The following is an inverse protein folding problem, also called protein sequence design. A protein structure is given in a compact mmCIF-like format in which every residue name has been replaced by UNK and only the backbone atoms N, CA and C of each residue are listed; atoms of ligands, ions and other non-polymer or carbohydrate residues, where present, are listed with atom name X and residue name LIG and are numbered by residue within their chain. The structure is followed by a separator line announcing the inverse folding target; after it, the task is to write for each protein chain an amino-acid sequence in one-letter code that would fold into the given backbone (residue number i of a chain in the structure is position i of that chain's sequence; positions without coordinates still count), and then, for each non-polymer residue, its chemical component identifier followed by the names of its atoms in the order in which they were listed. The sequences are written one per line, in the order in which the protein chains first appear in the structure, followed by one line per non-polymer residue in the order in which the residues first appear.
data_IF_067415925243
#
_entry.id   IF_067415925243
#
_cell.length_a   1.000
_cell.length_b   1.000
_cell.length_c   1.000
_cell.angle_alpha   90.00
_cell.angle_beta   90.00
_cell.angle_gamma   90.00
#
_symmetry.space_group_name_H-M   'P 1'
#
loop_
_entity.id
_entity.type
_entity.pdbx_description
1 polymer ?
#
# COMPACT_ATOMS: atom_id res chain seq x y z
N UNK A 1 5.86 4.37 9.84
CA UNK A 1 4.82 4.22 10.14
C UNK A 1 4.81 2.38 10.99
N UNK A 2 4.83 2.33 12.33
CA UNK A 2 3.95 0.78 12.84
C UNK A 2 2.85 0.73 12.42
N UNK A 3 2.46 -0.48 12.27
CA UNK A 3 1.89 -1.68 12.03
C UNK A 3 0.93 -1.76 13.44
N UNK A 4 -0.30 -1.69 13.34
CA UNK A 4 -1.36 -1.78 14.71
C UNK A 4 -1.72 -3.70 14.31
N UNK A 5 -1.77 -4.01 15.30
CA UNK A 5 -2.28 -5.78 15.32
C UNK A 5 -2.89 -5.89 16.80
N UNK A 6 -4.62 -5.85 16.61
CA UNK A 6 -5.18 -5.72 17.68
C UNK A 6 -5.68 -7.14 17.95
N UNK A 7 -5.66 -7.54 19.36
CA UNK A 7 -6.12 -8.72 19.51
C UNK A 7 -7.62 -8.91 20.45
N UNK A 8 -8.36 -9.44 19.95
CA UNK A 8 -9.61 -9.19 20.43
C UNK A 8 -9.84 -10.24 20.91
N UNK A 9 -10.05 -10.83 22.40
CA UNK A 9 -10.79 -11.66 23.04
C UNK A 9 -11.75 -11.84 24.12
N UNK A 10 -11.88 -12.42 24.80
CA UNK A 10 -12.92 -12.83 25.72
C UNK A 10 -11.77 -12.42 27.58
N UNK A 11 -12.34 -11.92 28.24
CA UNK A 11 -11.56 -12.00 29.68
C UNK A 11 -11.70 -13.19 30.47
N UNK A 12 -12.97 -13.97 30.15
CA UNK A 12 -12.61 -15.27 30.40
C UNK A 12 -11.51 -16.40 30.06
N UNK A 13 -10.99 -16.12 28.79
CA UNK A 13 -10.39 -16.63 27.93
C UNK A 13 -8.88 -16.30 28.32
N UNK A 14 -8.27 -15.65 29.35
CA UNK A 14 -6.57 -14.68 29.26
C UNK A 14 -5.89 -15.96 29.52
N UNK A 15 -6.08 -16.75 30.45
CA UNK A 15 -5.12 -17.83 30.58
C UNK A 15 -4.22 -18.15 29.62
N UNK A 16 -5.65 -18.80 28.73
CA UNK A 16 -4.95 -19.42 27.16
C UNK A 16 -4.33 -18.03 26.14
N UNK A 17 -5.53 -17.54 26.12
CA UNK A 17 -4.79 -16.09 25.49
C UNK A 17 -3.51 -15.58 25.09
N UNK A 18 -3.09 -15.44 26.57
CA UNK A 18 -1.93 -14.53 27.37
C UNK A 18 -1.35 -15.98 26.81
N UNK A 19 -1.18 -16.95 26.47
CA UNK A 19 0.01 -18.16 25.71
C UNK A 19 0.01 -17.72 24.56
N UNK A 20 -0.62 -17.99 23.87
CA UNK A 20 -0.90 -17.59 22.56
C UNK A 20 0.00 -16.08 22.04
N UNK A 21 -0.58 -14.42 22.65
CA UNK A 21 -0.32 -13.73 22.51
C UNK A 21 1.73 -13.44 22.55
N UNK A 22 2.10 -14.20 23.87
CA UNK A 22 3.45 -13.96 24.43
C UNK A 22 4.18 -14.94 23.18
N UNK A 23 3.21 -15.52 22.74
CA UNK A 23 4.59 -16.59 21.65
C UNK A 23 4.27 -15.79 19.96
N UNK A 24 3.20 -15.01 20.13
CA UNK A 24 3.53 -14.38 18.97
C UNK A 24 3.61 -12.82 18.85
N UNK A 25 3.91 -12.06 20.34
CA UNK A 25 5.06 -11.73 19.94
C UNK A 25 6.00 -11.46 19.80
N UNK A 26 6.70 -12.91 20.60
CA UNK A 26 8.24 -13.33 20.08
C UNK A 26 8.54 -13.34 18.70
N UNK A 27 7.15 -13.29 18.29
CA UNK A 27 7.40 -14.25 16.66
C UNK A 27 7.43 -13.11 15.71
N UNK A 28 6.90 -12.06 15.93
CA UNK A 28 6.27 -10.80 15.11
C UNK A 28 7.80 -9.75 15.02
N UNK A 29 7.86 -9.64 13.99
CA UNK A 29 8.87 -8.37 13.77
C UNK A 29 8.92 -6.86 14.83
N UNK A 30 9.82 -6.31 15.34
CA UNK A 30 9.72 -5.59 16.17
C UNK A 30 8.90 -3.47 16.04
N UNK A 31 8.74 -4.13 14.36
CA UNK A 31 7.79 -2.89 13.98
C UNK A 31 6.35 -2.84 13.67
N UNK A 32 5.59 -3.96 14.86
CA UNK A 32 4.10 -4.15 15.01
C UNK A 32 3.81 -4.04 16.14
N UNK A 33 2.82 -3.15 16.22
CA UNK A 33 2.78 -2.73 17.36
C UNK A 33 1.40 -3.50 18.07
N UNK A 34 1.87 -4.45 18.97
CA UNK A 34 0.80 -5.38 19.20
C UNK A 34 -0.04 -4.79 20.32
N UNK A 35 -1.15 -4.54 20.05
CA UNK A 35 -2.28 -4.12 20.88
C UNK A 35 -3.23 -4.83 21.88
N UNK A 36 -3.75 -5.27 23.23
CA UNK A 36 -4.57 -5.83 23.88
C UNK A 36 -4.98 -4.88 24.95
N UNK A 37 -6.38 -5.03 25.12
CA UNK A 37 -6.87 -4.35 26.44
C UNK A 37 -5.98 -4.38 27.72
N UNK A 38 -5.97 -5.62 28.12
CA UNK A 38 -4.87 -5.77 29.42
C UNK A 38 -3.38 -5.29 29.49
N UNK A 39 -2.90 -4.92 28.02
CA UNK A 39 -1.23 -4.41 27.80
C UNK A 39 -1.48 -3.12 28.19
N UNK A 40 -2.49 -2.05 27.07
CA UNK A 40 -2.43 -0.96 26.31
C UNK A 40 -3.24 -0.18 26.90
N UNK A 41 -3.81 -0.91 27.97
CA UNK A 41 -4.86 0.51 29.21
C UNK A 41 -4.14 0.50 30.87
N UNK A 42 -4.27 2.29 31.03
CA UNK A 42 -3.51 2.44 32.30
C UNK A 42 -4.95 2.85 33.47
N UNK A 43 -4.50 2.56 34.19
CA UNK A 43 -5.41 2.48 35.51
C UNK A 43 -5.86 3.98 35.40
N UNK A 44 -7.31 4.60 35.54
CA UNK A 44 -7.92 5.98 35.60
C UNK A 44 -8.18 6.37 33.74
N UNK A 45 -7.83 5.37 32.54
CA UNK A 45 -8.11 5.88 31.60
C UNK A 45 -9.64 5.56 31.09
N UNK A 46 -10.08 6.48 30.47
CA UNK A 46 -11.24 6.00 29.29
C UNK A 46 -11.34 5.20 28.39
N UNK A 47 -11.27 3.86 29.30
CA UNK A 47 -10.90 2.91 28.67
C UNK A 47 -11.97 2.16 27.55
N UNK A 48 -13.15 3.10 27.33
CA UNK A 48 -13.92 2.68 25.98
C UNK A 48 -13.62 3.22 24.86
N UNK A 49 -13.22 4.65 24.91
CA UNK A 49 -12.72 5.80 23.84
C UNK A 49 -11.57 5.16 23.16
N UNK A 50 -10.31 4.47 24.55
CA UNK A 50 -8.53 4.07 23.79
C UNK A 50 -9.09 2.73 23.08
N UNK A 51 -9.95 1.98 23.49
CA UNK A 51 -10.27 0.36 23.09
C UNK A 51 -10.91 1.01 21.52
N UNK A 52 -11.76 1.74 21.51
CA UNK A 52 -12.71 1.86 19.97
C UNK A 52 -11.65 2.41 19.16
N UNK A 53 -10.74 3.68 18.99
CA UNK A 53 -9.99 4.31 18.49
C UNK A 53 -8.68 3.20 18.39
N UNK A 54 -8.31 2.47 19.30
CA UNK A 54 -7.17 1.27 18.69
C UNK A 54 -7.96 0.13 17.52
N UNK A 55 -9.10 0.07 18.12
CA UNK A 55 -10.08 -0.99 17.00
C UNK A 55 -10.07 -0.46 15.55
N UNK A 56 -10.57 0.98 15.22
CA UNK A 56 -10.69 1.90 14.37
C UNK A 56 -8.98 1.92 13.10
N UNK A 57 -7.95 2.02 14.28
CA UNK A 57 -6.58 2.96 13.78
C UNK A 57 -6.12 1.34 13.01
N UNK A 58 -6.34 0.29 13.95
CA UNK A 58 -5.48 -0.85 13.95
C UNK A 58 -5.66 -1.62 11.94
N UNK A 59 -4.80 -1.98 11.73
CA UNK A 59 -4.61 -2.50 10.15
C UNK A 59 -5.00 -3.88 10.31
N UNK A 60 -4.65 -4.72 11.35
CA UNK A 60 -4.87 -6.16 11.13
C UNK A 60 -5.45 -6.36 12.97
N UNK A 61 -6.67 -7.30 12.55
CA UNK A 61 -7.82 -7.44 13.68
C UNK A 61 -7.74 -9.40 14.02
N UNK A 62 -7.09 -9.64 14.96
CA UNK A 62 -6.51 -10.93 15.29
C UNK A 62 -7.78 -11.60 16.33
N UNK A 63 -8.66 -12.43 16.26
CA UNK A 63 -10.09 -12.49 16.86
C UNK A 63 -9.69 -13.94 17.48
N UNK A 64 -9.65 -13.92 18.62
CA UNK A 64 -9.44 -15.52 19.36
C UNK A 64 -10.87 -15.90 19.91
N UNK A 65 -11.77 -16.54 19.24
CA UNK A 65 -12.54 -16.97 19.26
C UNK A 65 -13.20 -18.23 19.83
N UNK A 66 -14.16 -17.92 21.06
CA UNK A 66 -15.13 -18.55 22.01
C UNK A 66 -15.75 -18.68 22.25
N UNK A 67 -16.70 -19.17 23.05
CA UNK A 67 -17.99 -19.23 23.37
C UNK A 67 -17.69 -18.20 24.43
N UNK A 68 -17.18 -17.70 25.34
CA UNK A 68 -17.24 -16.55 25.90
C UNK A 68 -16.76 -15.54 25.24
N UNK A 69 -15.96 -15.30 23.86
CA UNK A 69 -16.06 -14.22 22.75
C UNK A 69 -17.30 -13.86 22.67
N UNK A 70 -18.30 -14.95 22.13
CA UNK A 70 -19.18 -14.92 21.13
C UNK A 70 -20.59 -14.23 22.19
N UNK A 71 -20.50 -14.23 23.76
CA UNK A 71 -21.45 -13.86 24.69
C UNK A 71 -20.78 -12.29 25.05
N UNK A 72 -19.78 -11.97 24.32
CA UNK A 72 -19.09 -10.34 25.43
C UNK A 72 -19.22 -9.61 24.50
N UNK A 73 -20.54 -8.77 25.11
CA UNK A 73 -20.66 -7.10 24.49
C UNK A 73 -19.49 -6.62 24.47
N UNK A 74 -18.53 -6.54 24.57
CA UNK A 74 -17.12 -5.87 24.46
C UNK A 74 -16.55 -6.50 22.97
N UNK A 75 -16.38 -7.51 23.13
CA UNK A 75 -16.28 -8.50 21.76
C UNK A 75 -17.32 -8.01 20.59
N UNK A 76 -18.47 -8.43 21.27
CA UNK A 76 -19.29 -7.68 19.72
C UNK A 76 -18.80 -6.42 19.39
N UNK A 77 -18.55 -5.30 20.56
CA UNK A 77 -18.63 -3.98 19.71
C UNK A 77 -17.53 -3.79 18.99
N UNK A 78 -15.57 -4.90 19.31
CA UNK A 78 -15.09 -4.68 18.45
C UNK A 78 -14.76 -5.46 17.45
N UNK A 79 -16.20 -6.29 17.18
CA UNK A 79 -16.45 -6.84 15.56
C UNK A 79 -17.25 -6.37 14.93
N UNK A 80 -18.17 -5.08 15.49
CA UNK A 80 -19.02 -4.37 14.62
C UNK A 80 -17.94 -3.49 14.13
N UNK A 81 -16.71 -2.92 15.04
CA UNK A 81 -15.81 -1.70 14.34
C UNK A 81 -15.17 -2.64 13.42
N UNK A 82 -14.85 -3.61 13.16
CA UNK A 82 -13.66 -4.71 12.15
C UNK A 82 -14.76 -4.74 11.17
N UNK A 83 -15.78 -5.11 11.34
CA UNK A 83 -17.03 -5.31 10.04
C UNK A 83 -17.32 -3.64 9.39
N UNK A 84 -16.70 -2.72 9.88
CA UNK A 84 -16.85 -1.53 9.42
C UNK A 84 -15.58 -0.24 8.90
N UNK A 85 -14.30 -0.88 9.24
CA UNK A 85 -13.05 -0.74 9.24
C UNK A 85 -12.69 -1.28 8.34
N UNK A 86 -11.36 -0.73 7.48
CA UNK A 86 -10.46 -1.65 6.40
C UNK A 86 -9.52 -2.51 7.18
N UNK A 87 -9.38 -2.68 8.66
CA UNK A 87 -8.91 -3.55 9.37
C UNK A 87 -8.87 -5.17 8.94
N UNK A 88 -8.15 -5.92 8.86
CA UNK A 88 -7.65 -7.25 8.05
C UNK A 88 -8.19 -7.94 8.78
N UNK A 89 -9.34 -8.77 9.36
CA UNK A 89 -9.39 -9.72 10.22
C UNK A 89 -9.24 -11.36 10.07
N UNK A 90 -8.52 -11.60 11.46
CA UNK A 90 -8.12 -12.81 11.15
C UNK A 90 -8.77 -13.83 12.63
N UNK A 91 -9.84 -14.40 12.21
CA UNK A 91 -10.71 -15.22 13.35
C UNK A 91 -9.56 -16.65 13.46
N UNK A 92 -9.33 -16.56 14.87
CA UNK A 92 -8.39 -17.64 15.58
C UNK A 92 -9.74 -18.55 16.35
N UNK A 93 -10.30 -19.79 15.82
CA UNK A 93 -11.08 -20.59 16.66
C UNK A 93 -10.46 -20.96 18.10
N UNK A 94 -10.63 -20.73 18.58
CA UNK A 94 -9.90 -20.92 20.17
C UNK A 94 -10.54 -22.31 20.59
N UNK A 95 -11.78 -22.13 21.26
CA UNK A 95 -12.49 -23.25 21.86
C UNK A 95 -13.83 -23.42 20.75
N UNK A 96 -14.15 -24.90 21.45
CA UNK A 96 -15.33 -25.09 20.49
C UNK A 96 -16.64 -23.96 20.83
N UNK A 97 -17.25 -23.52 19.76
CA UNK A 97 -18.54 -22.59 19.45
C UNK A 97 -19.36 -22.48 18.27
N UNK A 98 -20.43 -21.79 18.40
CA UNK A 98 -21.04 -21.41 17.50
C UNK A 98 -20.96 -20.54 16.35
N UNK A 99 -19.39 -20.20 16.11
CA UNK A 99 -18.86 -19.22 15.45
C UNK A 99 -19.58 -18.71 13.98
N UNK A 100 -20.37 -20.02 13.69
CA UNK A 100 -20.81 -20.08 11.89
C UNK A 100 -22.10 -19.49 12.12
N UNK A 101 -23.06 -19.25 13.20
CA UNK A 101 -24.18 -19.03 13.48
C UNK A 101 -24.17 -16.87 13.50
N UNK A 102 -22.82 -16.33 13.58
CA UNK A 102 -22.70 -15.20 13.03
C UNK A 102 -22.54 -15.23 11.84
N UNK A 103 -23.07 -14.41 10.64
CA UNK A 103 -23.41 -14.43 9.38
C UNK A 103 -22.06 -13.60 9.06
N UNK A 104 -21.59 -12.58 9.62
CA UNK A 104 -20.09 -12.38 9.41
C UNK A 104 -18.73 -13.26 9.57
N UNK A 105 -18.63 -13.75 10.98
CA UNK A 105 -17.76 -14.25 10.72
C UNK A 105 -17.68 -15.46 10.67
N UNK A 106 -19.05 -16.56 9.70
CA UNK A 106 -19.09 -17.44 9.68
C UNK A 106 -18.70 -17.42 8.06
N UNK A 107 -18.60 -16.28 7.50
CA UNK A 107 -18.17 -15.96 6.28
C UNK A 107 -16.87 -16.01 5.69
N UNK A 108 -16.27 -16.15 7.35
CA UNK A 108 -14.72 -15.55 6.81
C UNK A 108 -14.15 -16.79 6.62
N UNK A 109 -12.62 -16.40 6.35
CA UNK A 109 -11.43 -17.59 6.84
C UNK A 109 -11.24 -18.07 8.04
N UNK A 110 -11.12 -18.51 9.39
CA UNK A 110 -10.67 -19.02 10.18
C UNK A 110 -9.26 -19.65 10.57
N UNK A 111 -8.67 -19.98 11.29
CA UNK A 111 -7.81 -20.77 12.03
C UNK A 111 -8.04 -21.88 13.24
N UNK A 112 -7.53 -22.69 13.28
CA UNK A 112 -7.17 -23.53 12.40
C UNK A 112 -8.06 -23.91 11.04
N UNK A 113 -7.45 -23.92 9.97
CA UNK A 113 -8.36 -24.38 8.59
C UNK A 113 -9.49 -25.69 8.89
N UNK A 114 -10.54 -25.39 8.63
CA UNK A 114 -11.65 -26.05 8.42
C UNK A 114 -13.01 -25.84 9.56
N UNK A 115 -13.27 -26.82 9.48
CA UNK A 115 -14.77 -26.61 10.90
C UNK A 115 -14.92 -27.01 11.91
N UNK A 116 -13.77 -27.98 12.04
CA UNK A 116 -14.03 -29.26 13.40
C UNK A 116 -13.19 -29.06 13.96
N UNK A 117 -11.85 -29.00 14.07
CA UNK A 117 -10.94 -28.50 14.96
C UNK A 117 -10.60 -26.96 15.53
N UNK A 118 -10.47 -27.38 16.90
CA UNK A 118 -10.20 -25.88 17.04
C UNK A 118 -8.51 -25.58 17.90
N UNK A 119 -8.14 -24.25 17.97
CA UNK A 119 -6.89 -24.41 18.31
C UNK A 119 -6.38 -25.03 19.39
N UNK A 120 -7.40 -24.74 20.77
CA UNK A 120 -7.17 -26.13 21.64
C UNK A 120 -7.62 -27.75 21.66
N UNK A 121 -7.87 -28.25 20.47
CA UNK A 121 -8.55 -29.71 20.10
C UNK A 121 -6.85 -30.11 19.67
N UNK A 122 -6.07 -29.16 19.14
CA UNK A 122 -4.69 -29.65 18.69
C UNK A 122 -4.04 -29.69 19.55
N UNK A 123 -2.86 -31.23 19.22
CA UNK A 123 -2.15 -31.85 19.97
C UNK A 123 -0.93 -30.14 20.23
N UNK A 124 -0.10 -30.45 21.25
CA UNK A 124 0.51 -29.53 21.93
C UNK A 124 1.80 -28.95 20.60
N UNK A 125 2.66 -29.94 19.70
CA UNK A 125 3.29 -29.82 18.66
C UNK A 125 2.63 -29.07 17.44
N UNK A 126 0.97 -29.97 17.21
CA UNK A 126 0.40 -29.45 16.29
C UNK A 126 0.19 -27.59 16.72
N UNK A 127 -0.03 -26.99 17.62
CA UNK A 127 -0.37 -25.71 18.10
C UNK A 127 0.84 -25.01 18.21
N UNK A 128 1.89 -25.24 17.97
CA UNK A 128 3.20 -24.45 17.64
C UNK A 128 3.46 -24.78 16.30
N UNK A 129 2.99 -25.35 14.99
CA UNK A 129 2.99 -25.08 14.03
C UNK A 129 2.00 -24.62 13.40
N UNK A 130 0.85 -24.42 14.12
CA UNK A 130 -0.65 -23.76 13.31
C UNK A 130 0.14 -21.83 13.97
N UNK A 131 0.36 -21.59 15.07
CA UNK A 131 0.92 -19.93 15.82
C UNK A 131 2.02 -19.64 14.70
N UNK A 132 3.11 -20.43 14.15
CA UNK A 132 4.29 -20.59 13.20
C UNK A 132 3.18 -19.80 12.20
N UNK A 133 2.35 -20.66 11.38
CA UNK A 133 1.50 -20.65 10.21
C UNK A 133 1.14 -19.11 10.33
N UNK A 134 0.05 -18.82 11.62
CA UNK A 134 -0.54 -17.92 11.78
C UNK A 134 0.29 -16.56 11.43
N UNK A 135 1.53 -16.34 12.48
CA UNK A 135 2.76 -15.42 12.31
C UNK A 135 3.21 -15.10 11.10
N UNK A 136 3.39 -16.01 9.95
CA UNK A 136 3.61 -16.10 8.46
C UNK A 136 2.14 -15.17 7.52
N UNK A 137 1.00 -15.55 8.50
CA UNK A 137 -0.03 -14.71 7.34
C UNK A 137 -0.07 -13.43 7.69
N UNK A 138 0.06 -13.50 9.19
CA UNK A 138 0.17 -12.09 9.51
C UNK A 138 1.81 -10.95 8.88
N UNK A 139 2.85 -11.93 8.88
CA UNK A 139 3.84 -11.53 8.40
C UNK A 139 3.52 -10.90 6.88
N UNK A 140 2.96 -11.80 6.19
CA UNK A 140 2.34 -12.15 4.69
C UNK A 140 1.68 -10.44 4.30
N UNK A 141 0.47 -10.30 5.54
CA UNK A 141 -0.35 -9.57 4.96
C UNK A 141 0.17 -7.81 5.42
N UNK A 142 0.76 -7.80 6.60
CA UNK A 142 1.60 -6.50 6.41
C UNK A 142 2.67 -5.96 5.42
N UNK A 143 3.05 -7.15 4.59
CA UNK A 143 4.14 -7.05 3.50
C UNK A 143 3.26 -6.15 3.05
N UNK A 144 1.81 -7.01 2.36
CA UNK A 144 0.92 -6.11 2.00
C UNK A 144 0.26 -5.10 1.77
N UNK A 145 -0.06 -4.70 3.42
CA UNK A 145 -0.78 -3.74 3.46
C UNK A 145 0.73 -2.47 3.67
N UNK A 146 1.93 -2.49 3.56
CA UNK A 146 3.13 -1.25 3.90
C UNK A 146 3.36 -0.99 1.96
N UNK A 147 3.72 -2.33 1.64
CA UNK A 147 3.47 -2.13 -0.25
C UNK A 147 2.21 -1.84 -0.58
N UNK A 148 0.81 -1.69 -0.28
CA UNK A 148 -0.10 -0.97 -0.47
C UNK A 148 -0.55 0.65 -0.45
N UNK A 149 0.05 1.02 0.77
CA UNK A 149 -0.04 2.54 1.03
C UNK A 149 1.00 3.13 0.65
N UNK A 150 2.27 2.41 0.26
CA UNK A 150 3.35 3.32 -0.49
C UNK A 150 2.73 3.29 -1.78
N UNK A 151 2.40 2.68 -2.70
CA UNK A 151 1.50 3.08 -3.68
C UNK A 151 0.72 4.01 -3.78
N UNK A 152 -0.28 3.87 -3.10
CA UNK A 152 -1.23 4.69 -3.01
C UNK A 152 -0.77 6.39 -2.56
N UNK A 153 0.14 6.68 -1.45
CA UNK A 153 1.17 7.67 -1.05
C UNK A 153 1.54 8.26 -2.38
N UNK A 154 2.37 7.54 -3.39
CA UNK A 154 2.86 7.93 -4.39
C UNK A 154 1.76 8.25 -5.28
N UNK A 155 1.10 7.56 -5.80
CA UNK A 155 -0.31 7.94 -6.28
C UNK A 155 -1.24 9.47 -6.88
N UNK A 156 -1.38 9.67 -4.76
CA UNK A 156 -2.04 10.41 -4.38
C UNK A 156 -1.08 11.82 -4.44
N UNK A 157 0.23 11.93 -4.36
CA UNK A 157 0.69 12.52 -4.75
C UNK A 157 0.97 13.45 -6.35
N UNK A 158 1.16 12.22 -7.01
CA UNK A 158 1.11 12.25 -8.41
C UNK A 158 -0.21 13.05 -9.28
N UNK A 159 -1.32 12.49 -8.56
CA UNK A 159 -2.63 13.11 -8.76
C UNK A 159 -2.62 14.71 -8.22
N UNK A 160 -2.17 14.77 -6.92
CA UNK A 160 -1.71 16.24 -6.43
C UNK A 160 -1.26 17.30 -7.30
N UNK A 161 0.10 16.58 -7.64
CA UNK A 161 0.73 17.56 -9.18
C UNK A 161 -0.22 17.68 -9.80
N UNK A 162 -0.80 16.64 -10.64
CA UNK A 162 -1.41 17.03 -12.04
C UNK A 162 -2.49 18.07 -11.54
N UNK A 163 -3.40 17.98 -10.81
CA UNK A 163 -4.13 18.87 -10.67
C UNK A 163 -3.24 20.59 -10.21
N UNK A 164 -2.50 20.46 -9.35
CA UNK A 164 -1.91 21.64 -9.46
C UNK A 164 -1.23 22.60 -10.82
N UNK A 165 -0.71 21.58 -11.37
CA UNK A 165 -0.50 21.99 -13.25
C UNK A 165 -1.39 22.44 -13.91
N UNK A 166 -2.48 21.53 -13.49
CA UNK A 166 -4.51 22.23 -14.80
C UNK A 166 -4.56 23.30 -13.98
N UNK A 167 -4.53 23.76 -12.99
CA UNK A 167 -4.99 25.06 -12.33
C UNK A 167 -4.22 26.36 -12.41
N UNK A 168 -2.48 25.52 -12.62
CA UNK A 168 -1.95 26.99 -12.74
C UNK A 168 -1.46 27.10 -14.63
N UNK A 169 -1.97 26.27 -15.67
CA UNK A 169 -1.90 26.29 -16.76
C UNK A 169 -2.25 27.59 -17.46
N UNK A 170 -2.42 28.86 -17.18
CA UNK A 170 -2.74 30.17 -17.90
C UNK A 170 -1.69 31.20 -17.69
N UNK A 171 -0.91 30.98 -16.29
CA UNK A 171 -0.29 31.61 -15.66
C UNK A 171 1.62 31.08 -16.19
N UNK A 172 1.20 30.28 -16.94
CA UNK A 172 2.74 30.18 -17.89
C UNK A 172 3.01 30.89 -18.63
N UNK A 173 4.44 30.97 -19.10
CA UNK A 173 4.63 31.92 -20.74
C UNK A 173 4.32 30.73 -21.83
N UNK A 174 4.72 31.04 -22.96
CA UNK A 174 4.41 30.79 -24.30
C UNK A 174 5.47 29.41 -24.32
N UNK A 175 6.30 29.38 -23.81
CA UNK A 175 7.65 28.53 -23.95
C UNK A 175 7.20 27.36 -23.13
N UNK A 176 6.88 27.20 -21.90
CA UNK A 176 6.39 26.49 -21.14
C UNK A 176 5.26 25.91 -21.30
N UNK A 177 4.02 26.34 -21.67
CA UNK A 177 2.87 25.68 -22.53
C UNK A 177 3.50 24.04 -23.50
N UNK A 178 4.53 24.55 -24.20
CA UNK A 178 4.83 23.70 -25.16
C UNK A 178 5.20 22.49 -24.07
N UNK A 179 6.28 22.37 -23.45
CA UNK A 179 6.75 21.64 -22.69
C UNK A 179 5.48 21.03 -21.35
N UNK A 180 4.50 21.72 -21.33
CA UNK A 180 3.71 21.34 -19.96
C UNK A 180 2.64 20.39 -20.01
N UNK A 181 2.10 20.16 -21.62
CA UNK A 181 1.61 18.99 -21.89
C UNK A 181 1.87 17.50 -22.14
N UNK A 182 3.58 17.56 -22.38
CA UNK A 182 3.67 16.21 -21.78
C UNK A 182 3.87 15.81 -20.57
N UNK A 183 4.96 16.88 -19.58
CA UNK A 183 5.56 16.40 -18.26
C UNK A 183 3.79 16.07 -17.53
N UNK A 184 2.42 16.77 -17.77
CA UNK A 184 1.73 16.56 -17.36
C UNK A 184 0.75 14.98 -18.05
N UNK A 185 0.80 14.71 -19.20
CA UNK A 185 0.79 13.39 -19.43
C UNK A 185 1.62 12.71 -18.96
N UNK A 186 3.11 12.62 -18.61
CA UNK A 186 3.96 11.44 -18.02
C UNK A 186 3.44 11.76 -16.55
N UNK A 187 3.17 12.53 -15.72
CA UNK A 187 2.68 12.32 -14.57
C UNK A 187 0.87 11.70 -14.38
N UNK A 188 0.40 11.74 -15.25
CA UNK A 188 -0.47 11.29 -15.52
C UNK A 188 -0.85 9.45 -15.93
N UNK A 189 0.18 9.60 -16.67
CA UNK A 189 0.69 7.81 -17.12
C UNK A 189 1.49 7.21 -15.88
N UNK A 190 2.14 7.62 -14.82
CA UNK A 190 2.74 7.41 -13.59
C UNK A 190 1.28 7.08 -12.48
N UNK A 191 0.79 7.48 -12.20
CA UNK A 191 -0.59 7.71 -11.45
C UNK A 191 -1.25 6.73 -12.28
N UNK A 192 -1.76 6.16 -13.33
CA UNK A 192 -1.70 4.72 -13.66
C UNK A 192 -1.13 3.93 -13.34
N UNK A 193 0.07 3.74 -13.81
CA UNK A 193 1.07 2.79 -13.37
C UNK A 193 1.13 2.55 -11.69
N UNK A 194 1.02 3.57 -11.11
CA UNK A 194 1.18 3.48 -9.60
C UNK A 194 -0.43 2.46 -8.78
N UNK A 195 -1.29 3.08 -9.82
CA UNK A 195 -2.62 2.06 -9.44
C UNK A 195 -2.63 0.93 -10.04
N UNK A 196 -1.81 0.34 -11.34
CA UNK A 196 -1.74 -1.00 -11.47
C UNK A 196 -1.03 -1.96 -10.01
N UNK A 197 0.16 -1.20 -10.05
CA UNK A 197 0.82 -1.82 -9.04
C UNK A 197 -0.33 -2.17 -7.47
N UNK A 198 -1.34 -0.52 -7.37
CA UNK A 198 -2.23 -1.25 -6.11
C UNK A 198 -2.58 -2.32 -6.28
N UNK A 199 -3.39 -2.48 -7.43
CA UNK A 199 -4.08 -3.95 -8.29
C UNK A 199 -3.51 -5.14 -8.50
N UNK A 200 -2.72 -5.32 -8.86
CA UNK A 200 -1.58 -6.46 -8.66
C UNK A 200 -1.56 -6.87 -7.11
N UNK A 201 -0.97 -5.82 -6.54
CA UNK A 201 -0.95 -5.98 -4.71
C UNK A 201 -2.41 -6.62 -3.94
N UNK A 202 -3.18 -6.26 -4.33
CA UNK A 202 -4.37 -6.49 -3.90
C UNK A 202 -5.37 -8.12 -4.62
N UNK A 203 -4.78 -8.24 -6.25
CA UNK A 203 -4.74 -9.47 -6.53
C UNK A 203 -4.10 -10.42 -5.74
N UNK A 204 -2.74 -10.24 -5.60
CA UNK A 204 -1.94 -11.37 -5.08
C UNK A 204 -2.27 -11.76 -3.29
N UNK A 205 -2.70 -10.74 -3.12
CA UNK A 205 -3.26 -10.99 -1.63
C UNK A 205 -4.40 -12.13 -1.35
N UNK A 206 -5.79 -11.64 -2.56
CA UNK A 206 -6.25 -12.08 -2.66
C UNK A 206 -6.40 -13.92 -2.66
N UNK A 207 -5.31 -13.86 -3.57
CA UNK A 207 -5.28 -15.23 -4.23
C UNK A 207 -4.14 -15.88 -3.10
N UNK A 208 -3.82 -15.63 -1.98
CA UNK A 208 -3.17 -16.15 -0.34
C UNK A 208 -1.90 -16.22 -1.39
N UNK A 209 -1.38 -15.87 -2.32
CA UNK A 209 0.11 -16.65 -3.02
C UNK A 209 0.72 -15.37 -2.12
N UNK A 210 2.16 -15.96 -1.88
CA UNK A 210 2.87 -14.93 -1.54
C UNK A 210 3.67 -14.36 -2.21
N UNK A 211 3.85 -12.93 -2.64
CA UNK A 211 4.55 -12.79 -3.31
C UNK A 211 6.16 -12.94 -2.80
N UNK A 212 6.78 -13.30 -4.35
CA UNK A 212 8.23 -13.81 -4.11
C UNK A 212 8.66 -12.39 -3.93
N UNK A 213 9.98 -12.74 -2.85
CA UNK A 213 10.48 -11.95 -1.96
C UNK A 213 11.78 -11.27 -3.31
N UNK A 214 11.92 -11.70 -4.50
CA UNK A 214 12.71 -11.03 -5.58
C UNK A 214 11.36 -9.69 -6.03
N UNK A 215 10.33 -10.03 -5.96
CA UNK A 215 9.13 -8.97 -6.61
C UNK A 215 8.91 -8.00 -5.67
N UNK A 216 8.96 -8.82 -3.94
CA UNK A 216 9.07 -7.68 -3.32
C UNK A 216 9.95 -6.49 -3.28
N UNK A 217 11.15 -6.98 -3.11
CA UNK A 217 12.33 -6.21 -3.69
C UNK A 217 12.40 -5.56 -4.75
N UNK A 218 12.05 -5.80 -5.99
CA UNK A 218 11.65 -5.09 -7.15
C UNK A 218 10.67 -3.56 -6.99
N UNK A 219 9.56 -4.12 -6.61
CA UNK A 219 8.46 -3.49 -6.23
C UNK A 219 9.03 -1.98 -4.97
N UNK A 220 9.53 -2.63 -4.22
CA UNK A 220 9.83 -1.56 -3.18
C UNK A 220 11.38 -0.76 -3.92
N UNK A 221 12.02 -0.95 -4.33
CA UNK A 221 13.29 -0.46 -4.99
C UNK A 221 12.55 0.33 -6.15
N UNK A 222 11.43 0.12 -7.00
CA UNK A 222 10.73 0.90 -8.03
C UNK A 222 10.05 1.81 -6.82
N UNK A 223 9.65 1.72 -5.90
CA UNK A 223 8.60 2.82 -5.12
C UNK A 223 9.90 3.97 -4.43
N UNK A 224 10.91 3.32 -3.56
CA UNK A 224 12.21 4.19 -3.45
C UNK A 224 12.98 4.77 -4.24
N UNK A 225 12.99 4.59 -5.50
CA UNK A 225 13.52 5.60 -6.44
C UNK A 225 12.53 6.54 -6.90
N UNK A 226 11.45 6.49 -6.77
CA UNK A 226 10.41 7.45 -6.66
C UNK A 226 10.29 8.44 -5.51
N UNK A 227 10.29 8.06 -4.66
CA UNK A 227 10.62 8.81 -3.49
C UNK A 227 11.82 10.07 -3.61
N UNK A 228 12.97 9.14 -3.80
CA UNK A 228 14.18 9.63 -4.03
C UNK A 228 14.31 11.14 -4.69
N UNK A 229 13.75 10.87 -6.19
CA UNK A 229 13.74 11.97 -7.25
C UNK A 229 12.59 13.03 -6.69
N UNK A 230 11.94 12.29 -6.04
CA UNK A 230 10.45 13.41 -5.33
C UNK A 230 11.34 14.20 -4.02
N UNK A 231 12.25 13.52 -3.51
CA UNK A 231 12.67 14.32 -1.92
C UNK A 231 13.99 14.83 -2.52
N UNK A 232 15.07 14.66 -2.82
CA UNK A 232 16.33 14.92 -3.34
C UNK A 232 15.84 16.92 -3.58
N UNK A 233 15.38 17.57 -3.99
CA UNK A 233 15.26 18.71 -4.33
C UNK A 233 14.79 19.90 -3.64
N UNK A 234 14.26 19.44 -2.42
CA UNK A 234 13.59 20.21 -1.82
C UNK A 234 14.98 21.20 -0.97
N UNK A 235 16.01 20.93 -0.50
CA UNK A 235 16.94 21.62 0.36
C UNK A 235 17.79 21.87 -0.56
N UNK A 236 18.30 21.15 -1.33
CA UNK A 236 19.88 22.07 -1.90
C UNK A 236 19.46 23.02 -2.88
N UNK A 237 17.89 23.45 -3.08
CA UNK A 237 17.47 24.38 -4.36
C UNK A 237 17.12 25.60 -3.60
N UNK A 238 16.73 25.64 -2.68
CA UNK A 238 16.81 27.00 -1.62
C UNK A 238 17.90 27.78 -1.68
N UNK A 239 19.00 27.24 -1.39
CA UNK A 239 20.69 27.89 -0.89
C UNK A 239 21.00 28.87 -2.09
N UNK A 240 20.86 28.47 -3.93
CA UNK A 240 21.36 29.18 -4.58
C UNK A 240 21.01 30.26 -5.10
N UNK A 241 20.12 30.28 -5.54
CA UNK A 241 19.55 31.03 -6.49
C UNK A 241 17.75 31.87 -5.69
N UNK A 242 17.49 32.44 -4.73
CA UNK A 242 16.55 33.11 -4.28
C UNK A 242 15.40 33.03 -3.94
N UNK A 243 14.11 33.61 -3.39
CA UNK A 243 13.26 33.32 -3.21
C UNK A 243 11.91 33.40 -4.16
N UNK A 244 12.41 32.63 -5.37
CA UNK A 244 11.26 33.98 -6.38
C UNK A 244 11.32 32.94 -7.65
N UNK A 245 11.76 31.57 -7.62
CA UNK A 245 11.83 30.33 -8.86
C UNK A 245 11.70 29.18 -8.86
N UNK A 246 10.79 28.62 -8.21
CA UNK A 246 10.45 27.37 -8.23
C UNK A 246 10.18 26.25 -8.88
N UNK A 247 10.10 27.20 -10.36
CA UNK A 247 9.81 25.75 -11.40
C UNK A 247 11.31 26.21 -13.12
N UNK A 248 11.99 25.29 -12.71
CA UNK A 248 12.86 24.77 -14.04
C UNK A 248 13.40 23.45 -14.25
N UNK A 249 12.10 22.86 -15.19
CA UNK A 249 12.02 21.38 -15.60
C UNK A 249 12.92 20.61 -16.73
N UNK A 250 13.76 21.66 -17.24
CA UNK A 250 14.85 21.22 -18.31
C UNK A 250 15.69 20.11 -17.89
N UNK A 251 16.29 20.04 -16.42
CA UNK A 251 17.30 19.10 -16.03
C UNK A 251 16.83 17.75 -15.51
N UNK A 252 15.52 18.08 -14.66
CA UNK A 252 15.06 16.96 -13.89
C UNK A 252 14.11 16.08 -14.61
N UNK A 253 13.12 16.51 -16.03
CA UNK A 253 12.70 15.66 -16.89
C UNK A 253 13.50 14.63 -17.34
N UNK A 254 14.98 15.02 -17.48
CA UNK A 254 15.90 13.61 -18.65
C UNK A 254 16.38 13.00 -17.40
N UNK A 255 16.26 12.60 -16.32
CA UNK A 255 16.58 12.57 -15.37
C UNK A 255 15.38 11.40 -14.93
N UNK A 256 14.20 11.59 -14.52
CA UNK A 256 13.13 11.24 -14.25
C UNK A 256 12.67 10.05 -15.80
N UNK A 257 13.14 10.96 -16.96
CA UNK A 257 12.57 9.51 -18.59
C UNK A 257 13.00 8.85 -18.30
N UNK A 258 14.47 8.36 -18.36
CA UNK A 258 15.49 7.57 -18.28
C UNK A 258 15.05 6.23 -16.99
N UNK A 259 14.73 6.84 -15.91
CA UNK A 259 14.14 6.24 -14.65
C UNK A 259 13.16 5.56 -14.84
N UNK A 260 11.76 6.39 -15.25
CA UNK A 260 10.88 5.80 -15.62
C UNK A 260 10.63 4.44 -16.65
N UNK A 261 11.43 4.55 -17.56
CA UNK A 261 11.55 3.48 -18.58
C UNK A 261 11.96 1.99 -18.03
N UNK A 262 13.08 2.76 -17.62
CA UNK A 262 13.94 1.15 -16.63
C UNK A 262 13.06 0.39 -15.08
N UNK A 263 12.27 1.45 -14.86
CA UNK A 263 11.40 0.51 -13.59
C UNK A 263 10.05 0.42 -14.60
N UNK A 264 9.33 1.00 -15.68
CA UNK A 264 8.44 -0.23 -16.43
C UNK A 264 8.83 -1.37 -16.76
N UNK A 265 10.40 -1.42 -17.25
CA UNK A 265 10.62 -2.71 -18.04
C UNK A 265 11.17 -4.03 -17.08
N UNK A 266 11.39 -3.09 -15.60
CA UNK A 266 11.77 -4.18 -14.63
C UNK A 266 9.78 -4.48 -13.89
N UNK A 267 9.15 -3.89 -13.98
CA UNK A 267 7.88 -4.09 -13.19
C UNK A 267 7.54 -5.47 -13.89
N UNK A 268 7.36 -5.41 -15.71
CA UNK A 268 7.05 -6.18 -16.66
C UNK A 268 7.58 -7.63 -16.70
N UNK A 269 9.26 -7.20 -15.84
CA UNK A 269 10.07 -8.82 -15.66
C UNK A 269 9.89 -9.32 -14.43
N UNK A 270 9.18 -8.61 -13.63
CA UNK A 270 9.08 -9.18 -12.30
C UNK A 270 7.41 -9.83 -11.81
N UNK A 271 6.47 -9.80 -13.10
CA UNK A 271 5.03 -10.38 -12.68
C UNK A 271 5.21 -11.46 -12.61
N UNK A 272 6.01 -12.52 -13.23
CA UNK A 272 5.72 -13.56 -13.66
C UNK A 272 4.62 -13.83 -14.79
N UNK A 273 3.32 -13.27 -14.91
CA UNK A 273 2.56 -13.68 -15.50
C UNK A 273 2.60 -13.77 -16.71
N UNK A 274 2.26 -14.02 -17.65
CA UNK A 274 1.70 -14.21 -19.37
C UNK A 274 1.15 -13.08 -20.03
N UNK A 275 1.96 -12.56 -20.92
CA UNK A 275 1.36 -11.00 -21.38
C UNK A 275 -0.67 -11.26 -21.32
N UNK A 276 -0.63 -12.44 -21.78
CA UNK A 276 -2.04 -12.90 -21.74
C UNK A 276 -2.84 -13.05 -20.51
N UNK A 277 -2.30 -13.11 -19.20
CA UNK A 277 -2.77 -13.33 -18.09
C UNK A 277 -3.12 -11.58 -17.64
N UNK A 278 -2.09 -10.75 -17.92
CA UNK A 278 -2.44 -9.31 -17.58
C UNK A 278 -2.91 -8.68 -18.35
N UNK A 279 -3.24 -8.82 -19.49
CA UNK A 279 -4.47 -8.71 -20.61
C UNK A 279 -5.48 -8.87 -20.00
N UNK A 280 -5.77 -10.22 -19.66
CA UNK A 280 -7.09 -10.69 -19.26
C UNK A 280 -7.76 -10.08 -17.93
N UNK A 281 -6.91 -9.35 -17.10
CA UNK A 281 -7.10 -8.47 -16.05
C UNK A 281 -6.90 -6.80 -16.21
N UNK A 282 -6.61 -6.66 -17.04
CA UNK A 282 -6.52 -5.22 -17.73
C UNK A 282 -6.21 -5.18 -18.99
N UNK A 283 -6.83 -4.66 -20.05
CA UNK A 283 -6.29 -4.79 -21.54
C UNK A 283 -5.95 -3.17 -21.66
N UNK A 284 -5.03 -2.44 -20.59
CA UNK A 284 -4.55 -0.85 -20.58
C UNK A 284 -3.30 -1.20 -20.53
N UNK A 285 -2.61 -2.02 -19.88
CA UNK A 285 -1.35 -2.40 -19.40
C UNK A 285 -0.06 -2.34 -20.35
N UNK A 286 -0.30 -2.59 -21.76
CA UNK A 286 0.41 -2.47 -23.34
C UNK A 286 -0.27 -1.10 -23.96
N UNK A 287 -2.01 -0.96 -23.31
CA UNK A 287 -2.37 0.54 -23.77
C UNK A 287 -1.24 1.82 -23.13
N UNK A 288 -0.65 1.70 -21.81
CA UNK A 288 0.06 2.08 -20.83
C UNK A 288 1.18 2.67 -21.13
N UNK A 289 1.46 1.47 -21.64
CA UNK A 289 3.23 1.62 -22.35
C UNK A 289 3.18 1.97 -23.54
N UNK A 290 2.63 1.86 -24.03
CA UNK A 290 2.67 2.72 -25.62
C UNK A 290 2.18 4.18 -25.52
N UNK A 291 1.65 4.66 -24.42
CA UNK A 291 0.95 5.66 -23.90
C UNK A 291 2.92 6.80 -23.72
N UNK A 292 3.15 5.62 -22.79
CA UNK A 292 4.27 6.16 -22.25
C UNK A 292 5.00 6.67 -23.15
N UNK A 293 5.48 6.04 -23.80
CA UNK A 293 6.42 5.29 -24.94
C UNK A 293 6.12 6.67 -25.71
N UNK A 294 5.35 6.88 -26.33
CA UNK A 294 4.66 7.58 -27.41
C UNK A 294 5.18 9.39 -26.70
N UNK A 295 4.90 9.51 -25.14
CA UNK A 295 5.37 10.66 -24.64
C UNK A 295 6.74 11.08 -24.34
N UNK A 296 7.01 9.52 -24.00
CA UNK A 296 8.58 9.68 -24.28
C UNK A 296 9.71 10.20 -25.19
N UNK A 297 8.90 9.71 -26.49
CA UNK A 297 9.50 10.29 -27.31
C UNK A 297 9.38 11.50 -28.07
N UNK A 298 7.90 11.85 -27.76
CA UNK A 298 7.65 13.03 -27.73
C UNK A 298 8.43 14.36 -26.58
N UNK A 299 8.54 14.17 -25.77
CA UNK A 299 9.48 14.81 -24.67
C UNK A 299 10.73 14.86 -25.06
N UNK A 300 11.59 13.99 -25.41
CA UNK A 300 13.04 14.00 -26.38
C UNK A 300 13.33 14.83 -26.75
N UNK A 301 12.42 14.77 -27.95
CA UNK A 301 12.38 15.93 -29.17
C UNK A 301 12.14 16.75 -28.80
N UNK A 302 11.59 17.17 -27.94
CA UNK A 302 11.14 19.12 -27.74
C UNK A 302 12.36 19.50 -26.89
N UNK A 303 12.76 18.71 -25.80
CA UNK A 303 13.62 18.83 -24.95
C UNK A 303 15.16 19.07 -25.77
N UNK A 304 15.50 18.38 -26.48
CA UNK A 304 16.55 18.93 -27.35
C UNK A 304 16.06 19.84 -28.54
N UNK A 305 15.11 20.45 -28.75
CA UNK A 305 14.89 21.57 -29.72
C UNK A 305 15.21 22.90 -28.43
N UNK A 306 14.52 22.65 -27.29
CA UNK A 306 15.20 23.87 -26.39
C UNK A 306 16.31 23.87 -25.68
N UNK A 307 17.13 22.88 -25.75
CA UNK A 307 18.54 22.67 -25.33
C UNK A 307 19.76 22.98 -26.07
N UNK A 308 18.89 23.29 -27.70
CA UNK A 308 19.65 23.66 -28.77
C UNK A 308 19.64 25.22 -29.01
N UNK A 309 18.80 25.72 -28.06
CA UNK A 309 18.20 27.24 -28.86
C UNK A 309 17.44 27.32 -29.80
N UNK A 310 17.29 26.09 -30.81
CA UNK A 310 16.54 26.32 -31.93
C UNK A 310 14.91 26.36 -31.43
N UNK A 311 13.77 26.61 -30.82
CA UNK A 311 12.98 27.07 -29.94
C UNK A 311 12.74 28.56 -30.58
N UNK A 312 13.73 29.70 -30.44
CA UNK A 312 13.93 30.65 -31.21
C UNK A 312 13.65 31.31 -32.08
N UNK A 313 13.68 30.01 -33.08
CA UNK A 313 13.52 30.54 -34.70
C UNK A 313 12.60 29.92 -35.43
N UNK A 314 11.01 29.72 -34.39
CA UNK A 314 9.81 29.28 -34.76
C UNK A 314 8.55 30.09 -34.70
N UNK A 315 9.51 31.50 -34.52
CA UNK A 315 8.24 32.53 -34.91
C UNK A 315 9.13 33.62 -35.58
N UNK A 316 9.40 33.77 -36.69
CA UNK A 316 9.26 34.72 -37.27
C UNK A 316 8.84 34.45 -38.63
N UNK A 317 7.34 33.79 -39.03
CA UNK A 317 6.43 33.39 -39.79
C UNK A 317 5.54 34.22 -40.06
N UNK A 318 5.71 35.67 -40.07
CA UNK A 318 4.91 36.62 -40.02
C UNK A 318 5.38 36.98 -41.49
N UNK A 319 4.97 36.78 -42.73
CA UNK A 319 5.22 36.88 -43.92
C UNK A 319 4.59 38.63 -44.27
N UNK A 320 5.01 39.73 -44.91
CA UNK A 320 5.16 40.99 -45.39
C UNK A 320 5.01 41.74 -44.34
#
# INVERSE_FOLDING_TARGET
MNLGLFISHSDEDVAECNKIINQLEKLLPNNIEVWYYKKNLGTGTDYETIITDSAFDAEIALMLVSSHYLESEFCRREREIFQEVHARPLPLILSKCDWQADAWLGSLQVFPPGNEATYLDLEIAAREKALLTLTDEIRRIIIYIKLLNKCRFQRDNLTFYKSNFKSNRRTYDKKWRTLYLPIFQLYSAEADLMTQMENFILIKERQRSALKFSTIKALDNIINSYDASAYEYKDEFEDVMGTNWINHPEKEIYSLLSTHRDLYDKLCSATDMTEETLESFHPSVELLKKKLEDTFKQMEGKIKMVATGEYRNVKTGLGE
#
